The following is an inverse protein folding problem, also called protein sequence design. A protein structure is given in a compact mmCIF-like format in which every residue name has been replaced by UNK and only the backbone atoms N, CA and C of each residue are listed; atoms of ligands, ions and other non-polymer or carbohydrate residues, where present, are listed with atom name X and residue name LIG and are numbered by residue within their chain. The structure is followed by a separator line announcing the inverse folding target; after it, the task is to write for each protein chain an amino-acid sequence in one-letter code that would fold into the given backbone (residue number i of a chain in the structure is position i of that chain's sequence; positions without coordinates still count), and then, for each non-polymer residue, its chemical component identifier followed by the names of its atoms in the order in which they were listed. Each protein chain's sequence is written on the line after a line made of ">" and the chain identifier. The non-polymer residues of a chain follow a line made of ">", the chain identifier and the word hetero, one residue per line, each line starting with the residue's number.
data_IF_010970641504
#
_entry.id   IF_010970641504
#
_cell.length_a   1.000
_cell.length_b   1.000
_cell.length_c   1.000
_cell.angle_alpha   90.00
_cell.angle_beta   90.00
_cell.angle_gamma   90.00
#
_symmetry.space_group_name_H-M   'P 1'
#
loop_
_entity.id
_entity.type
_entity.pdbx_description
1 polymer ?
#
# COMPACT_ATOMS: atom_id res chain seq x y z
N UNK A 1 32.55 -54.54 -35.09
CA UNK A 1 33.18 -55.11 -34.03
C UNK A 1 33.49 -53.50 -32.79
N UNK A 2 34.60 -53.13 -33.19
CA UNK A 2 35.27 -52.28 -32.63
C UNK A 2 34.82 -51.12 -31.97
N UNK A 3 33.96 -50.64 -33.17
CA UNK A 3 32.97 -49.20 -32.60
C UNK A 3 32.34 -49.31 -31.76
N UNK A 4 31.08 -50.51 -31.84
CA UNK A 4 30.18 -51.07 -30.69
C UNK A 4 30.38 -50.88 -29.09
N UNK A 5 31.97 -51.61 -29.46
CA UNK A 5 32.31 -51.59 -27.93
C UNK A 5 32.83 -50.20 -27.48
N UNK A 6 33.65 -49.40 -28.18
CA UNK A 6 33.57 -47.99 -27.89
C UNK A 6 32.80 -47.37 -27.55
N UNK A 7 31.49 -47.66 -28.27
CA UNK A 7 30.38 -46.75 -28.17
C UNK A 7 29.39 -47.33 -26.77
N UNK A 8 29.76 -48.18 -26.10
CA UNK A 8 29.21 -49.07 -24.95
C UNK A 8 30.10 -48.08 -24.13
N UNK A 9 31.40 -48.33 -24.01
CA UNK A 9 32.29 -48.19 -23.02
C UNK A 9 32.06 -45.77 -22.37
N UNK A 10 31.48 -45.24 -23.99
CA UNK A 10 31.67 -44.00 -23.77
C UNK A 10 29.69 -43.88 -23.31
N UNK A 11 28.97 -44.73 -23.55
CA UNK A 11 27.90 -44.89 -22.85
C UNK A 11 27.94 -45.05 -21.23
N UNK A 12 28.74 -46.06 -20.91
CA UNK A 12 28.56 -46.52 -19.45
C UNK A 12 29.65 -45.15 -18.55
N UNK A 13 30.53 -44.63 -19.20
CA UNK A 13 31.32 -43.67 -18.95
C UNK A 13 30.37 -42.15 -18.57
N UNK A 14 29.43 -41.85 -19.43
CA UNK A 14 28.48 -40.55 -19.31
C UNK A 14 26.93 -41.01 -18.73
N UNK A 15 26.67 -42.46 -18.16
CA UNK A 15 25.73 -42.99 -17.01
C UNK A 15 26.49 -42.50 -15.69
N UNK A 16 27.66 -43.03 -15.75
CA UNK A 16 28.19 -42.93 -14.50
C UNK A 16 28.38 -41.82 -14.07
N UNK A 17 29.37 -40.93 -14.44
CA UNK A 17 29.00 -38.96 -14.52
C UNK A 17 27.45 -38.67 -14.59
N UNK A 18 26.34 -38.75 -15.20
CA UNK A 18 25.18 -38.73 -14.57
C UNK A 18 24.90 -39.01 -13.36
N UNK A 19 24.77 -40.26 -12.94
CA UNK A 19 24.25 -41.11 -11.65
C UNK A 19 25.33 -40.09 -10.37
N UNK A 20 26.38 -39.94 -10.76
CA UNK A 20 27.20 -39.00 -9.80
C UNK A 20 26.88 -37.49 -9.71
N UNK A 21 26.23 -36.77 -10.81
CA UNK A 21 25.64 -35.24 -10.80
C UNK A 21 24.55 -35.63 -10.20
N UNK A 22 23.39 -36.27 -10.55
CA UNK A 22 22.16 -36.68 -9.85
C UNK A 22 22.03 -36.79 -8.35
N UNK A 23 23.05 -37.47 -7.99
CA UNK A 23 23.16 -37.69 -6.51
C UNK A 23 23.85 -36.55 -5.91
N UNK A 24 24.84 -35.75 -6.20
CA UNK A 24 25.10 -34.28 -5.80
C UNK A 24 23.99 -33.25 -6.18
N UNK A 25 23.37 -33.22 -7.02
CA UNK A 25 22.01 -32.64 -7.11
C UNK A 25 21.25 -33.01 -6.16
N UNK A 26 21.02 -34.09 -5.72
CA UNK A 26 19.89 -34.70 -4.80
C UNK A 26 20.25 -34.30 -3.46
N UNK A 27 21.84 -35.04 -3.09
CA UNK A 27 22.30 -33.89 -1.57
C UNK A 27 21.90 -31.94 -1.63
N UNK A 28 22.44 -31.57 -2.46
CA UNK A 28 22.87 -30.15 -3.03
C UNK A 28 20.55 -29.38 -2.35
N UNK A 29 20.37 -30.70 -3.18
CA UNK A 29 18.87 -29.86 -2.86
C UNK A 29 18.27 -30.73 -1.54
N UNK A 30 18.99 -31.74 -0.68
CA UNK A 30 18.81 -31.81 0.72
C UNK A 30 19.03 -31.53 1.12
N UNK A 31 20.11 -30.65 1.56
CA UNK A 31 20.79 -29.98 2.14
C UNK A 31 20.11 -28.34 2.09
N UNK A 32 19.76 -27.85 1.07
CA UNK A 32 18.83 -27.01 0.43
C UNK A 32 17.46 -26.66 1.00
N UNK A 33 17.03 -28.21 1.14
CA UNK A 33 15.40 -28.32 1.84
C UNK A 33 15.35 -27.98 3.15
N UNK A 34 16.83 -28.84 4.25
CA UNK A 34 17.19 -28.91 5.51
C UNK A 34 17.27 -27.00 6.07
N UNK A 35 17.84 -26.81 4.85
CA UNK A 35 17.99 -25.19 5.68
C UNK A 35 16.72 -24.28 5.22
N UNK A 36 16.03 -24.70 4.34
CA UNK A 36 14.87 -24.02 3.83
C UNK A 36 13.91 -24.29 4.81
N UNK A 37 13.72 -25.47 5.34
CA UNK A 37 13.17 -25.72 6.59
C UNK A 37 13.60 -25.26 7.97
N UNK A 38 14.37 -25.29 8.61
CA UNK A 38 15.11 -24.60 9.10
C UNK A 38 14.62 -23.34 9.51
N UNK A 39 15.27 -22.32 8.46
CA UNK A 39 14.77 -20.87 8.15
C UNK A 39 12.72 -20.64 8.13
N UNK A 40 12.50 -21.82 7.37
CA UNK A 40 11.01 -21.33 7.50
C UNK A 40 10.29 -21.98 9.10
N UNK A 41 10.96 -23.04 10.14
CA UNK A 41 10.88 -22.62 10.77
C UNK A 41 11.42 -21.45 11.83
N UNK A 42 11.94 -20.90 11.78
CA UNK A 42 12.68 -19.59 12.31
C UNK A 42 11.68 -18.51 11.83
N UNK A 43 11.24 -18.65 10.44
CA UNK A 43 10.15 -17.86 10.09
C UNK A 43 8.54 -17.71 10.64
N UNK A 44 8.68 -19.30 10.66
CA UNK A 44 7.29 -19.50 11.49
C UNK A 44 7.34 -18.70 13.07
N UNK A 45 8.11 -19.05 13.48
CA UNK A 45 8.23 -18.27 14.98
C UNK A 45 8.32 -16.92 15.05
N UNK A 46 8.59 -16.44 13.68
CA UNK A 46 8.79 -14.84 14.08
C UNK A 46 7.30 -14.05 12.99
N UNK A 47 6.67 -14.67 12.32
CA UNK A 47 5.70 -14.99 11.57
C UNK A 47 3.98 -15.13 12.04
N UNK A 48 4.07 -15.96 12.82
CA UNK A 48 3.25 -15.75 14.64
C UNK A 48 3.08 -14.44 15.29
N UNK A 49 4.33 -13.60 14.79
CA UNK A 49 4.03 -12.18 15.66
C UNK A 49 4.33 -10.74 14.09
N UNK A 50 4.21 -11.17 13.50
CA UNK A 50 4.26 -10.41 11.84
C UNK A 50 2.80 -11.25 10.96
N UNK A 51 1.55 -10.57 11.02
CA UNK A 51 0.89 -10.58 10.22
C UNK A 51 0.64 -9.79 8.86
N UNK A 52 1.49 -9.59 8.37
CA UNK A 52 1.94 -8.24 7.79
C UNK A 52 2.11 -8.98 6.17
N UNK A 53 2.43 -10.44 5.67
CA UNK A 53 2.29 -10.54 4.82
C UNK A 53 1.91 -12.27 4.11
N UNK A 54 0.55 -11.44 4.20
CA UNK A 54 -0.40 -12.76 3.47
C UNK A 54 -0.70 -12.53 1.77
N UNK A 55 -0.32 -11.05 1.18
CA UNK A 55 -0.85 -10.76 -0.10
C UNK A 55 0.16 -11.00 -1.00
N UNK A 56 2.00 -11.04 -1.17
CA UNK A 56 2.74 -10.95 -1.46
C UNK A 56 3.92 -11.95 -1.46
N UNK A 57 3.40 -13.04 -1.16
CA UNK A 57 4.92 -13.98 -1.42
C UNK A 57 4.34 -15.31 -2.09
N UNK A 58 3.52 -15.39 -2.68
CA UNK A 58 3.26 -16.61 -3.42
C UNK A 58 4.29 -17.06 -4.83
N UNK A 59 5.25 -16.06 -5.04
CA UNK A 59 6.27 -16.56 -5.90
C UNK A 59 7.68 -16.72 -5.75
N UNK A 60 8.16 -17.37 -5.47
CA UNK A 60 9.55 -17.39 -5.80
C UNK A 60 10.83 -18.33 -5.02
N UNK A 61 11.16 -19.04 -6.11
CA UNK A 61 11.66 -20.59 -5.96
C UNK A 61 13.19 -20.11 -6.09
N UNK A 62 14.35 -19.59 -5.48
CA UNK A 62 15.58 -19.62 -5.61
C UNK A 62 16.42 -18.81 -4.83
N UNK A 63 17.74 -19.13 -5.11
CA UNK A 63 18.83 -18.19 -3.64
C UNK A 63 19.33 -17.27 -3.62
N UNK A 64 18.43 -16.12 -4.40
CA UNK A 64 18.28 -14.64 -4.50
C UNK A 64 17.35 -14.23 -3.23
N UNK A 65 16.62 -15.05 -2.61
CA UNK A 65 15.65 -14.84 -1.72
C UNK A 65 15.92 -13.82 -0.24
N UNK A 66 16.98 -13.96 -0.01
CA UNK A 66 17.26 -12.98 1.33
C UNK A 66 17.21 -11.36 1.11
N UNK A 67 17.94 -10.75 -0.20
CA UNK A 67 17.76 -9.67 -0.45
C UNK A 67 16.91 -9.18 -1.26
N UNK A 68 15.85 -10.18 -1.86
CA UNK A 68 14.29 -9.74 -2.65
C UNK A 68 13.56 -9.56 -1.40
N UNK A 69 13.29 -10.39 -0.46
CA UNK A 69 12.66 -10.42 0.46
C UNK A 69 13.17 -9.05 1.50
N UNK A 70 14.18 -8.89 1.92
CA UNK A 70 14.75 -7.81 2.63
C UNK A 70 14.49 -6.54 2.10
N UNK A 71 14.50 -6.55 0.62
CA UNK A 71 13.97 -5.26 -0.25
C UNK A 71 12.33 -5.55 -0.58
N UNK A 72 11.84 -5.92 -0.68
CA UNK A 72 10.25 -6.24 -0.82
C UNK A 72 9.70 -5.80 0.89
N UNK A 73 10.59 -6.76 2.06
CA UNK A 73 9.74 -6.35 3.40
C UNK A 73 10.43 -4.45 3.77
N UNK A 74 11.66 -4.08 3.66
CA UNK A 74 11.91 -2.86 3.53
C UNK A 74 11.11 -2.02 2.49
N UNK A 75 10.30 -2.26 1.73
CA UNK A 75 9.58 -1.71 0.59
C UNK A 75 8.27 -1.49 1.26
N UNK A 76 7.58 -2.67 2.27
CA UNK A 76 6.68 -2.63 2.47
C UNK A 76 6.69 -1.68 4.11
N UNK A 77 7.90 -1.91 4.61
CA UNK A 77 7.85 -1.10 5.64
C UNK A 77 7.64 0.32 5.97
N UNK A 78 8.86 1.04 4.64
CA UNK A 78 8.98 2.16 4.14
C UNK A 78 7.25 3.05 3.63
N UNK A 79 6.74 1.90 3.03
CA UNK A 79 5.38 2.56 2.55
C UNK A 79 4.48 2.33 3.55
N UNK A 80 4.43 1.58 5.18
CA UNK A 80 4.05 1.33 6.27
C UNK A 80 3.81 2.96 6.68
N UNK A 81 5.52 2.71 7.47
CA UNK A 81 6.02 4.21 7.89
C UNK A 81 5.39 5.35 7.27
N UNK A 82 5.17 5.80 5.69
CA UNK A 82 5.04 6.65 5.53
C UNK A 82 3.18 6.83 5.17
N UNK A 83 2.29 5.47 5.27
CA UNK A 83 1.04 5.83 5.79
C UNK A 83 0.57 6.00 7.31
N UNK A 84 1.37 5.65 8.36
CA UNK A 84 1.88 6.08 9.86
C UNK A 84 1.39 7.27 9.90
N UNK A 85 2.94 8.12 9.17
CA UNK A 85 3.60 9.40 9.35
C UNK A 85 2.35 10.34 8.94
N UNK A 86 1.96 9.93 7.28
CA UNK A 86 0.53 10.95 7.02
C UNK A 86 -0.25 10.29 7.88
N UNK A 87 -0.81 8.88 8.44
CA UNK A 87 -2.17 9.25 9.34
C UNK A 87 -2.12 10.13 10.80
N UNK A 88 -0.65 10.19 11.20
CA UNK A 88 -0.57 10.84 12.80
C UNK A 88 -0.83 12.65 12.21
N UNK A 89 -0.10 12.78 10.79
CA UNK A 89 -0.27 14.37 10.75
C UNK A 89 -1.35 14.62 10.50
N UNK A 90 -1.81 13.96 9.71
CA UNK A 90 -3.47 14.70 9.16
C UNK A 90 -4.84 13.75 9.41
N UNK A 91 -4.02 13.01 10.82
CA UNK A 91 -5.88 12.36 11.72
C UNK A 91 -6.53 11.40 10.63
N UNK A 92 -6.21 11.00 9.29
CA UNK A 92 -6.94 10.26 8.12
C UNK A 92 -6.02 8.55 8.84
N UNK A 93 -7.21 7.98 9.44
CA UNK A 93 -6.45 6.29 9.55
C UNK A 93 -5.82 5.38 8.33
N UNK A 94 -4.80 5.10 9.13
CA UNK A 94 -3.96 3.90 7.75
C UNK A 94 -4.96 3.40 6.71
N UNK A 95 -5.90 2.68 7.79
CA UNK A 95 -7.40 1.92 6.32
C UNK A 95 -7.52 2.88 5.34
N UNK A 96 -8.14 4.08 6.07
CA UNK A 96 -8.73 4.88 5.25
C UNK A 96 -7.15 5.34 4.05
N UNK A 97 -6.24 5.82 4.58
CA UNK A 97 -5.32 5.99 3.34
C UNK A 97 -4.95 4.90 2.89
N UNK A 98 -4.61 3.41 2.93
CA UNK A 98 -4.81 1.99 1.78
C UNK A 98 -5.85 2.50 1.02
N UNK A 99 -7.13 3.31 1.61
CA UNK A 99 -8.08 2.71 0.22
C UNK A 99 -8.08 3.85 -0.54
N UNK A 100 -7.64 4.88 0.30
CA UNK A 100 -7.12 6.04 -0.74
C UNK A 100 -6.27 5.61 -1.91
N UNK A 101 -5.20 5.06 -1.48
CA UNK A 101 -4.30 4.80 -2.51
C UNK A 101 -4.61 3.62 -3.57
N UNK A 102 -5.85 3.02 -3.07
CA UNK A 102 -6.19 2.21 -4.59
C UNK A 102 -7.30 2.83 -5.40
N UNK A 103 -8.38 3.68 -4.45
CA UNK A 103 -9.42 4.76 -5.22
C UNK A 103 -7.48 5.74 -6.23
N UNK A 104 -6.70 6.24 -5.77
CA UNK A 104 -5.63 7.21 -6.18
C UNK A 104 -5.54 5.77 -7.40
N UNK A 105 -4.86 5.41 -7.33
CA UNK A 105 -4.39 3.78 -8.69
C UNK A 105 -5.43 3.76 -9.90
N UNK A 106 -6.41 3.47 -9.09
CA UNK A 106 -7.44 3.31 -10.34
C UNK A 106 -7.96 4.68 -11.15
N UNK A 107 -7.84 5.92 -10.60
CA UNK A 107 -7.81 7.05 -11.32
C UNK A 107 -6.44 7.48 -11.58
N UNK A 108 -5.83 7.05 -11.46
CA UNK A 108 -4.23 7.36 -12.38
C UNK A 108 -3.56 8.90 -11.50
N UNK A 109 -3.84 8.46 -10.25
CA UNK A 109 -3.64 9.35 -9.45
C UNK A 109 -2.10 9.36 -8.88
N UNK A 110 -1.20 9.21 -8.35
CA UNK A 110 -0.12 9.23 -7.97
C UNK A 110 -0.35 9.67 -6.38
N UNK A 111 0.43 8.28 -5.83
CA UNK A 111 0.62 8.79 -4.38
C UNK A 111 0.64 9.65 -3.72
N UNK A 112 2.19 10.42 -4.49
CA UNK A 112 2.70 11.93 -4.01
C UNK A 112 1.69 12.90 -3.92
N UNK A 113 0.57 12.72 -4.78
CA UNK A 113 -0.28 14.10 -5.76
C UNK A 113 -1.53 13.60 -4.28
N UNK A 114 -1.58 12.45 -4.19
CA UNK A 114 -2.79 11.94 -2.86
C UNK A 114 -2.52 12.37 -1.28
N UNK A 115 -0.94 11.96 -1.05
CA UNK A 115 -0.27 12.60 0.02
C UNK A 115 -0.20 13.73 0.50
N UNK A 116 0.30 14.58 -0.84
CA UNK A 116 0.32 16.11 -1.12
C UNK A 116 -1.64 16.51 -1.06
N UNK A 117 -2.11 16.32 -1.61
CA UNK A 117 -3.73 16.31 -1.34
C UNK A 117 -4.16 16.91 0.10
N UNK A 118 -4.18 15.19 0.63
CA UNK A 118 -4.43 15.34 1.80
C UNK A 118 -3.63 16.46 3.09
N UNK A 119 -2.52 16.26 3.00
CA UNK A 119 -2.08 17.37 3.75
C UNK A 119 -2.51 18.85 3.55
N UNK A 120 -2.29 19.05 2.53
CA UNK A 120 -2.79 20.46 2.62
C UNK A 120 -4.33 20.56 2.55
N UNK A 121 -5.37 19.57 2.40
CA UNK A 121 -6.97 19.69 3.22
C UNK A 121 -6.70 19.81 4.46
N UNK A 122 -6.04 19.17 5.37
CA UNK A 122 -5.70 19.14 6.33
C UNK A 122 -5.06 20.33 6.71
N UNK A 123 -4.49 21.39 6.34
CA UNK A 123 -3.55 22.11 6.80
C UNK A 123 -4.72 23.68 6.27
N UNK A 124 -5.86 23.72 5.35
CA UNK A 124 -7.05 24.23 4.97
C UNK A 124 -7.89 24.61 6.06
N UNK A 125 -8.11 22.76 6.69
CA UNK A 125 -8.92 23.05 7.34
C UNK A 125 -8.41 23.72 8.91
N UNK A 126 -7.21 23.40 9.38
CA UNK A 126 -6.54 24.41 10.44
C UNK A 126 -6.70 25.65 10.23
N UNK A 127 -6.72 26.10 9.13
CA UNK A 127 -6.31 27.61 8.60
C UNK A 127 -7.98 28.02 8.95
N UNK A 128 -8.64 27.12 8.50
CA UNK A 128 -10.11 27.81 8.28
C UNK A 128 -10.83 27.88 10.00
N UNK A 129 -10.29 26.63 10.68
CA UNK A 129 -10.92 26.35 12.45
C UNK A 129 -10.13 28.01 13.59
N UNK A 130 -9.18 28.43 12.58
CA UNK A 130 -8.30 29.57 13.31
C UNK A 130 -8.73 31.34 12.26
N UNK A 131 -9.83 30.88 11.76
CA UNK A 131 -10.43 31.70 11.25
C UNK A 131 -10.09 32.72 10.15
N UNK A 132 -9.15 32.34 9.24
CA UNK A 132 -8.32 32.36 8.24
C UNK A 132 -9.51 32.32 7.14
N UNK A 133 -9.38 33.91 6.37
CA UNK A 133 -10.70 34.15 5.70
C UNK A 133 -10.48 33.87 4.46
N UNK A 134 -9.83 33.49 3.77
CA UNK A 134 -9.81 32.32 2.41
C UNK A 134 -10.34 31.15 2.72
N UNK A 135 -9.77 30.15 3.69
CA UNK A 135 -9.91 28.79 3.73
C UNK A 135 -11.29 28.87 4.57
N UNK A 136 -11.79 29.65 5.82
CA UNK A 136 -13.10 29.47 6.09
C UNK A 136 -14.22 30.05 5.33
N UNK A 137 -14.22 30.84 3.96
CA UNK A 137 -14.67 30.89 3.06
C UNK A 137 -14.93 29.99 2.41
N UNK A 138 -13.74 28.51 1.94
CA UNK A 138 -14.03 27.69 0.64
C UNK A 138 -14.89 26.93 1.57
N UNK A 139 -14.72 26.21 3.44
CA UNK A 139 -15.52 25.45 3.50
C UNK A 139 -17.27 25.87 4.05
N UNK A 140 -17.00 27.29 4.20
CA UNK A 140 -18.79 27.98 4.09
C UNK A 140 -19.18 27.56 2.62
N UNK A 141 -18.60 27.92 1.83
CA UNK A 141 -19.05 27.55 0.25
C UNK A 141 -18.77 25.92 0.37
N UNK A 142 -18.74 25.11 0.55
CA UNK A 142 -18.70 23.63 0.49
C UNK A 142 -19.69 23.36 1.66
N UNK A 143 -20.18 23.68 2.43
CA UNK A 143 -21.52 23.47 3.68
C UNK A 143 -20.77 22.48 5.04
N UNK A 144 -19.38 22.31 4.49
CA UNK A 144 -18.80 21.48 5.46
C UNK A 144 -18.03 22.75 6.68
N UNK A 145 -18.66 22.04 7.89
CA UNK A 145 -18.00 22.35 9.00
C UNK A 145 -16.69 21.42 9.46
N UNK A 146 -15.35 22.53 9.74
CA UNK A 146 -13.94 21.83 9.96
C UNK A 146 -14.06 21.23 11.30
N UNK A 147 -14.99 21.86 12.02
CA UNK A 147 -15.27 21.55 13.74
C UNK A 147 -16.55 20.67 14.15
N UNK A 148 -16.25 19.55 14.91
CA UNK A 148 -16.86 18.80 15.22
C UNK A 148 -18.04 19.21 16.27
N UNK A 149 -19.18 18.78 16.96
CA UNK A 149 -20.43 19.15 18.22
C UNK A 149 -19.39 19.40 19.32
N UNK A 150 -17.88 18.82 19.78
CA UNK A 150 -17.93 19.16 20.62
C UNK A 150 -16.70 20.54 20.69
N UNK A 151 -16.70 21.11 19.30
CA UNK A 151 -16.28 22.00 19.22
C UNK A 151 -14.42 21.71 18.76
N UNK A 152 -14.15 20.58 18.70
CA UNK A 152 -12.93 20.27 18.44
C UNK A 152 -12.16 19.90 17.01
N UNK A 153 -11.45 20.18 16.17
CA UNK A 153 -11.29 19.90 14.45
C UNK A 153 -11.31 18.81 14.45
N UNK A 154 -12.37 18.40 13.26
CA UNK A 154 -12.67 16.77 12.48
C UNK A 154 -11.67 15.77 12.69
N UNK A 155 -12.13 14.99 12.71
CA UNK A 155 -10.92 13.94 12.22
C UNK A 155 -10.97 13.56 10.71
N UNK A 156 -9.35 13.19 10.00
CA UNK A 156 -9.37 13.54 8.91
C UNK A 156 -10.04 12.64 7.73
N UNK A 157 -10.22 11.46 8.99
CA UNK A 157 -11.59 11.00 8.18
C UNK A 157 -12.74 11.33 7.62
N UNK A 158 -13.40 11.79 8.33
CA UNK A 158 -14.98 12.74 8.65
C UNK A 158 -14.83 13.61 8.18
N UNK A 159 -13.45 14.56 7.73
CA UNK A 159 -13.84 15.67 7.10
C UNK A 159 -13.44 15.60 5.57
N UNK A 160 -12.47 14.13 5.38
CA UNK A 160 -12.44 13.74 3.88
C UNK A 160 -13.57 13.44 2.92
N UNK A 161 -14.41 12.99 3.48
CA UNK A 161 -15.98 12.11 3.35
C UNK A 161 -16.42 13.47 3.11
N UNK A 162 -16.85 14.20 4.42
CA UNK A 162 -17.79 15.45 4.02
C UNK A 162 -16.94 16.01 2.73
N UNK A 163 -15.90 16.96 2.80
CA UNK A 163 -15.37 17.61 1.47
C UNK A 163 -15.54 16.93 0.31
N UNK A 164 -15.17 15.49 0.02
CA UNK A 164 -15.81 15.04 -1.10
C UNK A 164 -17.40 14.99 -1.49
N UNK A 165 -17.99 14.65 -0.52
CA UNK A 165 -19.33 14.69 -0.95
C UNK A 165 -20.00 16.42 -1.08
N UNK A 166 -19.58 16.80 -0.78
CA UNK A 166 -19.24 18.20 -1.12
C UNK A 166 -19.36 18.70 -2.16
N UNK A 167 -17.53 18.26 -2.56
CA UNK A 167 -17.08 18.53 -3.92
C UNK A 167 -17.80 17.91 -5.02
N UNK A 168 -17.93 16.82 -5.14
CA UNK A 168 -19.10 16.12 -6.01
C UNK A 168 -20.15 16.47 -6.01
N UNK A 169 -21.08 17.21 -5.29
CA UNK A 169 -22.52 17.61 -5.54
C UNK A 169 -22.35 19.14 -6.06
N UNK A 170 -20.92 19.75 -6.93
CA UNK A 170 -21.08 20.59 -7.36
C UNK A 170 -21.18 20.64 -8.93
N UNK A 171 -22.17 21.05 -9.63
CA UNK A 171 -22.59 20.96 -10.73
C UNK A 171 -21.91 21.98 -11.84
N UNK A 172 -21.43 22.90 -11.54
CA UNK A 172 -20.22 23.52 -12.83
C UNK A 172 -18.91 22.74 -12.30
N UNK A 173 -18.72 21.90 -13.72
CA UNK A 173 -17.23 22.07 -13.26
C UNK A 173 -15.82 22.63 -13.37
N UNK A 174 -16.14 23.71 -13.38
CA UNK A 174 -14.99 24.75 -13.31
C UNK A 174 -15.00 25.34 -11.91
N UNK A 175 -15.98 25.28 -10.96
CA UNK A 175 -16.31 25.35 -9.78
C UNK A 175 -16.11 24.39 -9.00
N UNK A 176 -16.26 23.21 -9.07
CA UNK A 176 -15.71 21.97 -8.92
C UNK A 176 -14.51 22.05 -8.78
N UNK A 177 -13.51 22.05 -9.90
CA UNK A 177 -12.42 21.81 -10.07
C UNK A 177 -11.26 23.24 -9.18
N UNK A 178 -11.97 24.47 -9.48
CA UNK A 178 -11.65 25.46 -8.50
C UNK A 178 -11.82 25.19 -6.85
N UNK A 179 -12.86 24.53 -6.34
CA UNK A 179 -13.16 24.42 -4.89
C UNK A 179 -12.28 23.21 -4.86
N UNK A 180 -11.99 22.20 -5.63
CA UNK A 180 -11.16 20.88 -5.22
C UNK A 180 -9.48 21.57 -4.97
N UNK A 181 -9.01 22.50 -5.91
CA UNK A 181 -7.85 22.57 -5.82
C UNK A 181 -7.84 23.82 -4.06
N UNK A 182 -8.78 24.84 -4.59
CA UNK A 182 -8.99 25.42 -3.38
C UNK A 182 -8.65 24.66 -1.21
N UNK A 183 -9.00 23.39 -1.64
CA UNK A 183 -9.22 22.58 0.06
C UNK A 183 -7.75 21.54 -0.32
N UNK A 184 -8.03 21.09 -1.79
CA UNK A 184 -6.87 20.03 -1.50
C UNK A 184 -5.72 20.19 -2.42
N UNK A 185 -5.33 21.62 -2.59
CA UNK A 185 -4.15 22.40 -3.23
C UNK A 185 -3.98 22.11 -4.59
N UNK A 186 -3.15 22.30 -5.36
CA UNK A 186 -2.70 22.45 -6.63
C UNK A 186 -3.16 21.20 -7.40
N UNK A 187 -3.06 19.81 -6.83
CA UNK A 187 -3.25 18.62 -7.64
C UNK A 187 -4.61 18.22 -6.91
N UNK A 188 -5.71 19.53 -6.30
CA UNK A 188 -6.63 18.81 -6.41
C UNK A 188 -7.47 18.44 -7.47
N UNK A 189 -7.16 19.25 -8.42
CA UNK A 189 -8.01 19.15 -10.10
C UNK A 189 -7.84 17.41 -10.50
N UNK A 190 -7.06 17.12 -9.84
CA UNK A 190 -6.59 15.38 -10.39
C UNK A 190 -7.47 14.58 -9.31
N UNK A 191 -7.57 15.02 -8.20
CA UNK A 191 -8.18 13.94 -7.56
C UNK A 191 -9.92 14.14 -7.84
N UNK A 192 -10.11 14.96 -9.18
CA UNK A 192 -11.70 14.92 -9.19
C UNK A 192 -12.63 13.67 -10.10
N UNK A 193 -11.90 12.40 -10.37
CA UNK A 193 -12.09 11.41 -10.71
C UNK A 193 -12.28 10.62 -9.55
N UNK A 194 -11.81 10.43 -8.34
CA UNK A 194 -11.83 9.60 -7.57
C UNK A 194 -12.66 10.37 -6.71
N UNK A 195 -12.99 11.85 -6.22
CA UNK A 195 -14.06 12.42 -5.70
C UNK A 195 -15.41 12.62 -6.26
N UNK A 196 -15.54 11.84 -7.17
CA UNK A 196 -16.70 11.60 -8.27
C UNK A 196 -18.03 10.52 -6.96
N UNK A 197 -19.08 10.50 -7.63
CA UNK A 197 -19.98 10.13 -6.63
C UNK A 197 -19.57 9.88 -4.71
N UNK A 198 -18.49 11.30 -4.38
CA UNK A 198 -18.55 11.35 -2.93
C UNK A 198 -18.14 10.18 -1.83
N UNK A 199 -18.76 10.20 -0.92
CA UNK A 199 -18.62 9.85 0.53
C UNK A 199 -18.92 8.02 0.16
N UNK A 200 -20.45 8.13 -0.96
CA UNK A 200 -20.89 6.68 -1.01
C UNK A 200 -19.55 6.17 -1.84
N UNK A 201 -19.27 6.03 -3.30
CA UNK A 201 -17.96 6.00 -3.87
C UNK A 201 -16.30 5.52 -2.95
N UNK A 202 -16.40 6.31 -1.94
CA UNK A 202 -15.13 6.44 -0.92
C UNK A 202 -15.49 5.20 -0.03
N UNK A 203 -16.09 4.95 0.25
CA UNK A 203 -16.92 3.63 0.97
C UNK A 203 -16.73 2.71 0.10
N UNK A 204 -16.84 2.40 -1.05
CA UNK A 204 -17.02 1.32 -2.16
C UNK A 204 -15.35 1.23 -2.08
N UNK A 205 -14.47 1.66 -2.00
CA UNK A 205 -13.38 1.29 -2.72
C UNK A 205 -12.40 1.33 -1.12
N UNK A 206 -13.17 1.22 0.38
CA UNK A 206 -12.88 0.78 1.58
C UNK A 206 -13.49 -0.70 1.17
N UNK A 207 -14.30 -1.29 0.98
CA UNK A 207 -14.81 -2.33 1.19
C UNK A 207 -13.89 -3.19 -0.27
N UNK A 208 -13.59 -2.40 -0.81
CA UNK A 208 -12.83 -3.28 -1.94
C UNK A 208 -11.33 -4.00 -1.53
N UNK A 209 -10.79 -2.68 -0.78
CA UNK A 209 -9.88 -2.91 0.09
C UNK A 209 -9.95 -3.95 1.11
N UNK A 210 -10.54 -4.02 1.39
CA UNK A 210 -10.67 -4.84 2.61
C UNK A 210 -11.31 -6.09 1.65
N UNK A 211 -12.04 -6.44 0.83
CA UNK A 211 -12.33 -7.70 -0.12
C UNK A 211 -11.18 -8.37 -0.40
N UNK A 212 -10.26 -7.21 -1.04
CA UNK A 212 -8.77 -7.68 -1.53
C UNK A 212 -7.42 -7.83 -0.31
N UNK A 213 -8.03 -7.79 0.86
CA UNK A 213 -6.56 -7.79 1.66
C UNK A 213 -5.48 -6.77 1.68
N UNK A 214 -5.88 -5.68 1.30
CA UNK A 214 -5.19 -4.29 0.81
C UNK A 214 -5.36 -3.56 2.03
N UNK A 215 -5.82 -3.74 2.96
CA UNK A 215 -6.22 -2.66 4.46
C UNK A 215 -4.85 -3.28 5.59
N UNK A 216 -4.64 -2.03 5.80
CA UNK A 216 -3.29 -2.48 6.56
C UNK A 216 -4.11 -1.25 7.77
N UNK A 217 -4.20 -1.56 8.90
CA UNK A 217 -4.60 -0.93 10.18
C UNK A 217 -3.63 -0.15 10.95
N UNK A 218 -3.98 0.66 11.53
CA UNK A 218 -3.27 1.83 12.67
C UNK A 218 -2.12 0.67 13.37
N UNK A 219 -2.50 -0.26 13.70
CA UNK A 219 -1.31 -1.48 14.44
C UNK A 219 -0.12 -1.75 13.69
N UNK A 220 -0.63 -1.82 12.40
CA UNK A 220 0.05 -2.79 11.12
C UNK A 220 1.14 -1.87 11.00
N UNK A 221 0.88 -0.30 10.78
CA UNK A 221 2.02 0.70 10.20
C UNK A 221 2.90 0.87 10.99
N UNK A 222 2.28 0.74 12.91
CA UNK A 222 3.25 1.38 13.88
C UNK A 222 4.23 -0.16 13.96
N UNK A 223 3.60 -1.54 13.68
CA UNK A 223 4.28 -2.49 13.56
C UNK A 223 5.56 -2.37 12.84
N UNK A 224 5.05 -2.09 10.88
CA UNK A 224 6.06 -1.76 9.80
C UNK A 224 7.31 -0.49 10.40
N UNK A 225 7.02 0.37 11.18
CA UNK A 225 7.62 1.13 11.25
C UNK A 225 8.86 1.29 12.83
N UNK A 226 8.40 -0.25 13.09
CA UNK A 226 9.65 -1.02 14.09
C UNK A 226 10.61 -1.93 13.51
N UNK A 227 10.58 -2.17 12.35
CA UNK A 227 11.49 -3.20 11.89
C UNK A 227 12.60 -2.36 10.94
#
# INVERSE_FOLDING_TARGET
>A
MAKIAEAYVEISARLDKMNADLNRAKSDFAKASGQMQTQANALSGSIKKVKLAYAGAAAFIGGAFVGAITSAIKSTADHLDALDEMAVKTGVSVEMLTSLELAAKQNGVSMDQLATSIRMMYRSMNEAAEGTKKSADAYKRLGVNVRDASGKLKSGNEAFLEVADAVAKIQNPAERSAMAMKVFGRAGSEMLPMLEGGKEALKGYIDEARRLGLIYTDEDAKRGAAF
#
